data_IF_849342911994
#
_entry.id   IF_849342911994
#
_cell.length_a   1.000
_cell.length_b   1.000
_cell.length_c   1.000
_cell.angle_alpha   90.00
_cell.angle_beta   90.00
_cell.angle_gamma   90.00
#
_symmetry.space_group_name_H-M   'P 1'
#
loop_
_entity.id
_entity.type
_entity.pdbx_description
1 polymer ?
#
# COMPACT_ATOMS: atom_id res chain seq x y z
N UNK A 1 -18.85 1.50 16.49
CA UNK A 1 -18.95 2.27 15.35
C UNK A 1 -20.48 2.10 15.22
N UNK A 2 -20.80 3.43 14.38
CA UNK A 2 -22.34 3.72 13.67
C UNK A 2 -22.35 2.82 12.68
N UNK A 3 -23.34 3.09 12.07
CA UNK A 3 -24.10 2.63 10.85
C UNK A 3 -23.41 3.20 9.57
N UNK A 4 -22.70 4.33 9.43
CA UNK A 4 -21.99 5.01 8.64
C UNK A 4 -20.57 4.38 8.48
N UNK A 5 -20.16 4.00 9.93
CA UNK A 5 -18.87 3.93 10.25
C UNK A 5 -18.88 2.08 9.36
N UNK A 6 -19.53 1.75 9.89
CA UNK A 6 -19.49 0.29 9.67
C UNK A 6 -20.00 0.69 8.03
N UNK A 7 -20.78 0.89 6.96
CA UNK A 7 -20.83 0.76 5.91
C UNK A 7 -19.46 0.96 5.28
N UNK A 8 -18.74 2.10 5.08
CA UNK A 8 -17.62 2.35 4.94
C UNK A 8 -16.90 1.56 5.38
N UNK A 9 -17.11 0.88 6.46
CA UNK A 9 -15.77 -0.53 6.63
C UNK A 9 -16.33 -1.76 5.75
N UNK A 10 -17.68 -2.00 5.30
CA UNK A 10 -17.64 -3.08 4.64
C UNK A 10 -17.49 -2.53 3.10
N UNK A 11 -17.92 -1.43 2.32
CA UNK A 11 -17.04 -1.31 1.15
C UNK A 11 -15.51 -1.25 1.10
N UNK A 12 -14.62 -1.07 2.30
CA UNK A 12 -13.16 -1.36 1.95
C UNK A 12 -13.53 -3.01 2.54
N UNK A 13 -13.91 -3.70 3.27
CA UNK A 13 -13.95 -5.05 3.20
C UNK A 13 -13.68 -5.68 1.71
N UNK A 14 -15.09 -5.41 1.01
CA UNK A 14 -15.31 -5.94 0.13
C UNK A 14 -14.42 -5.80 -1.03
N UNK A 15 -13.23 -4.51 -1.33
CA UNK A 15 -12.66 -4.41 -2.36
C UNK A 15 -11.25 -5.22 -2.06
N UNK A 16 -10.93 -5.29 -0.70
CA UNK A 16 -9.80 -5.68 -0.15
C UNK A 16 -9.98 -7.26 -0.76
N UNK A 17 -10.84 -7.97 -0.24
CA UNK A 17 -11.06 -9.50 -0.45
C UNK A 17 -11.19 -9.34 -1.93
N UNK A 18 -12.75 -8.99 -2.74
CA UNK A 18 -12.45 -9.00 -3.92
C UNK A 18 -11.13 -9.15 -4.80
N UNK A 19 -10.70 -7.74 -4.85
CA UNK A 19 -9.31 -7.70 -5.08
C UNK A 19 -8.55 -8.38 -5.13
N UNK A 20 -8.25 -9.35 -4.07
CA UNK A 20 -7.23 -10.23 -3.90
C UNK A 20 -8.30 -11.98 -4.41
N UNK A 21 -9.07 -12.24 -4.26
CA UNK A 21 -9.83 -13.20 -4.91
C UNK A 21 -9.30 -12.84 -6.77
N UNK A 22 -9.98 -11.63 -7.48
CA UNK A 22 -9.83 -11.80 -8.17
C UNK A 22 -8.29 -12.05 -9.28
N UNK A 23 -7.17 -11.05 -8.30
CA UNK A 23 -5.58 -11.28 -8.23
C UNK A 23 -5.36 -12.42 -8.50
N UNK A 24 -5.58 -13.41 -7.24
CA UNK A 24 -4.81 -14.98 -7.33
C UNK A 24 -5.47 -15.36 -8.45
N UNK A 25 -7.00 -15.16 -9.17
CA UNK A 25 -7.55 -16.17 -10.22
C UNK A 25 -6.67 -15.95 -11.19
N UNK A 26 -6.21 -14.58 -11.91
CA UNK A 26 -5.51 -13.61 -12.57
C UNK A 26 -4.33 -14.53 -12.35
N UNK A 27 -3.24 -14.46 -11.61
CA UNK A 27 -2.25 -14.99 -11.29
C UNK A 27 -2.40 -16.56 -11.64
N UNK A 28 -2.90 -17.41 -11.38
CA UNK A 28 -2.98 -18.75 -11.89
C UNK A 28 -3.16 -18.87 -13.74
N UNK A 29 -3.87 -17.68 -14.41
CA UNK A 29 -3.66 -17.72 -15.74
C UNK A 29 -2.31 -17.53 -16.31
N UNK A 30 -1.95 -16.59 -15.36
CA UNK A 30 -0.51 -15.95 -16.04
C UNK A 30 0.76 -17.52 -15.78
N UNK A 31 0.46 -18.29 -14.74
CA UNK A 31 0.94 -19.04 -14.07
C UNK A 31 1.06 -20.42 -15.70
N UNK A 32 -0.04 -20.49 -15.95
CA UNK A 32 -0.61 -21.20 -16.89
C UNK A 32 -0.16 -21.19 -18.08
N UNK A 33 0.42 -19.81 -18.49
CA UNK A 33 0.79 -19.39 -19.23
C UNK A 33 -0.68 -18.87 -20.45
N UNK A 34 -1.71 -18.48 -19.90
CA UNK A 34 -2.72 -18.02 -20.77
C UNK A 34 -3.52 -16.97 -21.06
N UNK A 35 -2.57 -16.14 -20.19
CA UNK A 35 -2.91 -14.73 -20.01
C UNK A 35 -2.79 -13.94 -21.51
N UNK A 36 -1.34 -14.33 -22.44
CA UNK A 36 -1.23 -13.59 -23.40
C UNK A 36 -1.97 -14.00 -24.56
N UNK A 37 -2.01 -13.09 -25.67
CA UNK A 37 -2.09 -13.99 -27.07
C UNK A 37 -0.80 -13.84 -27.74
N UNK A 38 -0.53 -14.55 -29.06
CA UNK A 38 0.86 -14.94 -29.55
C UNK A 38 1.12 -13.14 -29.98
N UNK A 39 0.15 -12.51 -30.48
CA UNK A 39 0.77 -10.68 -30.56
C UNK A 39 1.62 -9.99 -29.46
N UNK A 40 1.01 -10.37 -28.12
CA UNK A 40 1.61 -10.07 -26.96
C UNK A 40 -0.23 -9.12 -26.21
N UNK A 41 -0.82 -9.42 -27.01
CA UNK A 41 -2.25 -8.74 -26.20
C UNK A 41 -2.71 -9.75 -25.23
N UNK A 42 -3.97 -9.50 -24.64
CA UNK A 42 -4.35 -10.15 -23.47
C UNK A 42 -5.59 -11.32 -23.73
N UNK A 43 -5.71 -12.32 -23.66
CA UNK A 43 -6.70 -13.36 -24.15
C UNK A 43 -8.13 -12.64 -23.06
N UNK A 44 -9.34 -13.19 -24.15
CA UNK A 44 -10.63 -12.58 -23.44
C UNK A 44 -10.84 -13.51 -21.72
N UNK A 45 -9.68 -14.17 -22.03
CA UNK A 45 -10.01 -15.30 -20.45
C UNK A 45 -9.36 -14.34 -19.30
N UNK A 46 -8.08 -13.29 -19.70
CA UNK A 46 -7.38 -12.12 -18.76
C UNK A 46 -8.12 -11.05 -18.80
N UNK A 47 -8.72 -10.71 -19.81
CA UNK A 47 -9.78 -9.16 -19.68
C UNK A 47 -11.11 -9.43 -18.44
N UNK A 48 -11.51 -10.49 -18.48
CA UNK A 48 -12.55 -10.98 -17.85
C UNK A 48 -12.24 -10.73 -16.19
N UNK A 49 -11.05 -11.67 -16.14
CA UNK A 49 -10.45 -10.93 -14.42
C UNK A 49 -9.44 -10.36 -14.09
N UNK A 50 -8.43 -9.70 -14.50
CA UNK A 50 -7.51 -8.58 -14.03
C UNK A 50 -8.34 -7.14 -13.94
N UNK A 51 -9.20 -7.33 -14.77
CA UNK A 51 -9.86 -5.61 -14.58
C UNK A 51 -11.00 -4.97 -13.55
N UNK A 52 -11.18 -6.72 -13.05
CA UNK A 52 -12.04 -6.24 -11.53
C UNK A 52 -10.78 -5.90 -10.41
N UNK A 53 -9.99 -6.87 -10.52
CA UNK A 53 -9.11 -5.97 -9.24
C UNK A 53 -8.48 -4.73 -9.24
N UNK A 54 -8.24 -4.61 -10.25
CA UNK A 54 -7.60 -2.93 -10.74
C UNK A 54 -8.70 -2.17 -10.29
N UNK A 55 -10.06 -1.88 -10.79
CA UNK A 55 -11.20 -1.39 -10.33
C UNK A 55 -10.92 -1.35 -8.84
N UNK A 56 -11.55 -2.43 -8.40
CA UNK A 56 -11.34 -2.54 -6.86
C UNK A 56 -10.55 -1.70 -5.85
N UNK A 57 -9.09 -2.18 -6.39
CA UNK A 57 -7.94 -1.10 -5.68
C UNK A 57 -8.19 0.46 -6.14
N UNK A 58 -8.68 0.97 -7.38
CA UNK A 58 -8.59 1.77 -7.56
C UNK A 58 -10.19 2.62 -6.43
N UNK A 59 -11.49 1.98 -6.35
CA UNK A 59 -12.43 2.16 -5.55
C UNK A 59 -11.61 2.27 -4.14
N UNK A 60 -10.85 1.43 -3.82
CA UNK A 60 -10.48 1.52 -2.43
C UNK A 60 -9.82 2.90 -1.89
N UNK A 61 -9.03 3.10 -2.97
CA UNK A 61 -8.19 4.12 -2.67
C UNK A 61 -9.03 5.46 -2.23
N UNK A 62 -10.09 5.65 -3.09
CA UNK A 62 -11.08 6.76 -3.59
C UNK A 62 -12.16 6.27 -2.07
N UNK A 63 -12.15 5.61 -1.74
CA UNK A 63 -13.17 5.56 -0.64
C UNK A 63 -12.29 5.34 0.87
N UNK A 64 -10.74 5.55 0.85
CA UNK A 64 -10.01 5.37 1.49
C UNK A 64 -9.74 6.89 1.58
N UNK A 65 -10.17 8.04 1.17
CA UNK A 65 -10.15 9.75 1.32
C UNK A 65 -10.91 9.89 2.50
N UNK A 66 -11.89 9.33 2.51
CA UNK A 66 -12.69 9.88 4.04
C UNK A 66 -12.89 8.70 4.50
N UNK A 67 -12.95 9.36 5.81
CA UNK A 67 -12.84 8.71 7.50
C UNK A 67 -14.36 8.08 7.47
N UNK A 68 -14.24 6.78 8.18
CA UNK A 68 -15.62 6.31 7.93
C UNK A 68 -15.87 6.74 9.58
N UNK A 69 -15.35 7.56 10.10
CA UNK A 69 -15.92 8.22 11.86
C UNK A 69 -16.38 9.61 11.43
N UNK A 70 -15.87 10.08 10.25
CA UNK A 70 -15.68 11.60 9.55
C UNK A 70 -18.13 12.03 9.50
N UNK A 71 -18.40 10.74 9.03
CA UNK A 71 -19.97 10.60 8.67
C UNK A 71 -20.91 11.15 9.39
N UNK A 72 -21.49 12.27 8.99
CA UNK A 72 -22.61 12.26 10.18
C UNK A 72 -24.35 11.80 10.16
N UNK A 73 -24.38 10.85 9.19
CA UNK A 73 -25.44 9.74 8.51
C UNK A 73 -25.20 8.32 7.33
N UNK A 74 -25.83 7.81 8.01
CA UNK A 74 -25.69 6.14 7.12
C UNK A 74 -25.89 6.92 5.48
N UNK A 75 -26.91 7.42 5.35
CA UNK A 75 -27.18 7.89 3.94
C UNK A 75 -26.18 8.73 3.21
N UNK A 76 -25.46 9.79 3.98
CA UNK A 76 -24.24 10.56 3.50
C UNK A 76 -23.09 10.01 3.06
N UNK A 77 -22.98 8.70 4.27
CA UNK A 77 -21.84 7.67 3.89
C UNK A 77 -22.14 6.73 2.63
N UNK A 78 -23.37 6.46 2.45
CA UNK A 78 -24.39 5.47 1.14
C UNK A 78 -23.84 6.34 -0.12
N UNK A 79 -24.23 7.18 0.12
CA UNK A 79 -24.28 8.12 -0.98
C UNK A 79 -22.48 8.77 -1.66
N UNK A 80 -21.74 9.02 -0.73
CA UNK A 80 -19.73 9.14 -0.58
C UNK A 80 -19.63 8.03 -1.28
N UNK A 81 -19.77 6.75 -0.62
CA UNK A 81 -19.50 5.40 -1.14
C UNK A 81 -19.63 5.25 -2.62
N UNK A 82 -20.76 5.20 -3.11
CA UNK A 82 -21.26 4.61 -3.94
C UNK A 82 -20.84 5.93 -5.38
N UNK A 83 -20.27 7.25 -4.86
CA UNK A 83 -19.64 7.92 -6.19
C UNK A 83 -18.53 7.67 -6.10
N UNK A 84 -17.69 7.13 -5.26
CA UNK A 84 -16.17 6.36 -4.88
C UNK A 84 -16.08 5.07 -6.17
N UNK A 85 -17.64 4.60 -5.84
CA UNK A 85 -17.71 3.36 -6.46
C UNK A 85 -17.74 3.81 -8.55
N UNK A 86 -18.82 5.11 -8.45
CA UNK A 86 -18.64 5.01 -9.87
C UNK A 86 -17.44 5.57 -10.54
N UNK A 87 -17.18 6.50 -10.01
CA UNK A 87 -16.06 7.80 -10.22
C UNK A 87 -14.52 7.62 -9.64
N UNK A 88 -14.06 6.22 -9.05
CA UNK A 88 -12.32 5.86 -9.23
C UNK A 88 -12.00 5.34 -10.52
N UNK A 89 -11.04 6.34 -10.79
CA UNK A 89 -10.03 5.74 -11.83
C UNK A 89 -8.60 5.70 -11.22
N UNK A 90 -7.66 5.10 -11.87
CA UNK A 90 -6.68 4.98 -12.07
C UNK A 90 -5.87 4.63 -13.33
N UNK A 91 -4.31 5.07 -13.01
CA UNK A 91 -3.42 4.77 -14.85
C UNK A 91 -3.89 3.25 -15.49
N UNK A 92 -4.43 2.26 -14.51
CA UNK A 92 -4.45 1.05 -14.90
C UNK A 92 -6.02 0.75 -15.23
N UNK A 93 -6.81 1.54 -15.21
CA UNK A 93 -8.21 1.66 -15.47
C UNK A 93 -8.90 2.38 -16.42
N UNK A 94 -8.33 3.78 -16.83
CA UNK A 94 -8.39 4.95 -17.93
C UNK A 94 -7.82 4.27 -19.16
N UNK A 95 -8.85 5.20 -19.96
CA UNK A 95 -8.85 4.82 -21.66
C UNK A 95 -9.03 3.24 -21.81
N UNK A 96 -9.83 2.24 -21.09
CA UNK A 96 -9.91 0.93 -21.83
C UNK A 96 -10.78 0.62 -22.57
N UNK A 97 -11.25 -0.01 -23.03
CA UNK A 97 -12.74 -0.16 -23.72
C UNK A 97 -12.58 -1.77 -24.13
N UNK A 98 -14.32 -2.29 -24.62
CA UNK A 98 -14.12 -3.55 -24.95
C UNK A 98 -14.20 -4.74 -23.68
N UNK A 99 -13.83 -5.90 -23.46
CA UNK A 99 -14.58 -6.55 -22.43
C UNK A 99 -13.54 -5.99 -21.33
N UNK A 100 -12.33 -5.50 -20.78
CA UNK A 100 -12.25 -4.37 -20.01
C UNK A 100 -13.02 -3.94 -19.57
N UNK A 101 -13.41 -2.71 -19.99
CA UNK A 101 -14.61 -1.98 -19.64
C UNK A 101 -15.65 -2.57 -19.30
N UNK A 102 -16.59 -3.51 -19.90
CA UNK A 102 -17.33 -4.27 -19.78
C UNK A 102 -17.35 -4.54 -18.21
N UNK A 103 -16.11 -5.16 -17.87
CA UNK A 103 -15.65 -6.32 -16.72
C UNK A 103 -15.89 -6.02 -15.43
N UNK A 104 -14.83 -4.17 -15.99
CA UNK A 104 -14.40 -3.48 -14.70
C UNK A 104 -15.90 -2.92 -14.26
N UNK A 105 -16.80 -2.39 -15.68
CA UNK A 105 -18.36 -2.06 -14.75
C UNK A 105 -19.32 -2.74 -14.21
N UNK A 106 -18.76 -4.43 -14.56
CA UNK A 106 -19.77 -5.17 -13.89
C UNK A 106 -19.26 -5.41 -12.35
N UNK A 107 -17.91 -5.31 -12.32
CA UNK A 107 -17.49 -5.57 -10.87
C UNK A 107 -17.97 -4.04 -9.57
N UNK A 108 -18.13 -3.15 -10.55
CA UNK A 108 -18.66 -1.57 -9.87
C UNK A 108 -19.97 -1.76 -9.39
N UNK A 109 -21.00 -2.39 -10.57
CA UNK A 109 -22.30 -3.16 -10.35
C UNK A 109 -22.49 -3.81 -9.13
N UNK A 110 -21.38 -4.86 -9.19
CA UNK A 110 -21.33 -5.95 -8.27
C UNK A 110 -21.27 -4.96 -6.87
N UNK A 111 -20.37 -4.49 -6.67
CA UNK A 111 -20.33 -3.69 -5.22
C UNK A 111 -21.34 -2.89 -4.77
N UNK A 112 -21.91 -1.55 -5.94
CA UNK A 112 -22.66 -1.36 -5.80
C UNK A 112 -24.25 -1.84 -5.32
N UNK A 113 -24.58 -2.91 -5.76
CA UNK A 113 -25.55 -3.67 -5.37
C UNK A 113 -25.43 -4.67 -4.11
N UNK A 114 -24.31 -4.81 -3.91
CA UNK A 114 -23.77 -5.52 -2.22
C UNK A 114 -23.67 -4.49 -1.32
N UNK A 115 -23.40 -3.15 -1.50
CA UNK A 115 -23.90 -2.03 -0.18
C UNK A 115 -25.12 -2.06 -0.14
N UNK A 116 -26.24 -1.55 -1.13
CA UNK A 116 -27.36 -1.06 -1.77
C UNK A 116 -28.18 -2.15 -0.50
N UNK A 117 -28.11 -3.68 -1.16
CA UNK A 117 -28.56 -4.41 -0.47
C UNK A 117 -28.07 -4.75 1.52
N UNK A 118 -27.15 -3.98 2.05
CA UNK A 118 -26.76 -3.83 3.31
C UNK A 118 -27.04 -3.31 3.61
N UNK A 119 -27.53 -1.67 3.33
CA UNK A 119 -27.61 -0.70 3.54
C UNK A 119 -29.70 -1.04 3.88
N UNK A 120 -30.23 -1.70 2.68
CA UNK A 120 -31.79 -2.07 3.35
C UNK A 120 -32.09 -2.75 3.79
N UNK A 121 -31.31 -3.90 4.24
CA UNK A 121 -31.22 -5.32 5.26
C UNK A 121 -30.97 -4.74 6.47
N UNK A 122 -30.34 -3.44 6.78
CA UNK A 122 -29.81 -3.00 8.12
C UNK A 122 -28.54 -3.58 8.13
N UNK A 123 -27.24 -2.79 8.57
CA UNK A 123 -26.07 -3.48 9.00
C UNK A 123 -26.33 -4.19 10.62
N UNK A 124 -25.78 -5.37 10.58
CA UNK A 124 -25.57 -5.88 11.94
C UNK A 124 -24.51 -6.43 11.83
N UNK A 125 -23.27 -5.81 13.04
CA UNK A 125 -22.04 -6.19 13.61
C UNK A 125 -21.11 -6.25 12.19
N UNK A 126 -20.17 -5.51 12.31
CA UNK A 126 -18.85 -5.50 11.31
C UNK A 126 -17.70 -5.63 12.06
N UNK A 127 -17.11 -5.92 12.22
CA UNK A 127 -15.44 -6.35 12.41
C UNK A 127 -15.17 -4.99 12.15
N UNK A 128 -14.60 -4.15 12.73
CA UNK A 128 -13.16 -3.03 12.07
C UNK A 128 -12.50 -3.56 11.48
N UNK A 129 -11.87 -2.85 10.70
CA UNK A 129 -10.40 -2.91 10.51
C UNK A 129 -9.73 -1.96 10.52
N UNK A 130 -8.09 -2.52 10.44
CA UNK A 130 -7.10 -1.31 10.87
C UNK A 130 -7.13 0.27 10.17
N UNK A 131 -6.97 0.95 11.05
CA UNK A 131 -7.11 2.63 10.41
C UNK A 131 -6.10 2.97 9.28
N UNK A 132 -6.38 3.20 8.47
CA UNK A 132 -6.03 3.68 6.78
C UNK A 132 -7.00 4.67 6.05
N UNK A 133 -6.24 5.71 5.59
CA UNK A 133 -6.62 6.41 4.92
C UNK A 133 -5.49 7.00 3.76
N UNK A 134 -6.16 7.53 2.56
CA UNK A 134 -5.45 7.91 1.51
C UNK A 134 -5.34 9.45 1.94
N UNK A 135 -3.72 9.90 1.60
CA UNK A 135 -3.63 11.23 1.34
C UNK A 135 -3.76 12.00 0.25
N UNK A 136 -4.92 13.28 0.49
CA UNK A 136 -4.98 14.38 -0.26
C UNK A 136 -3.78 14.83 -1.17
N UNK A 137 -3.98 15.43 -2.17
CA UNK A 137 -2.36 16.14 -2.92
C UNK A 137 -1.98 16.71 -2.14
N UNK A 138 -2.35 18.01 -1.83
CA UNK A 138 -2.14 18.64 -0.65
C UNK A 138 -1.23 18.43 0.45
N UNK A 139 -1.70 17.42 1.06
CA UNK A 139 -0.79 16.42 2.59
C UNK A 139 0.20 15.72 1.64
N UNK A 140 0.03 15.18 0.37
CA UNK A 140 1.41 14.26 -0.37
C UNK A 140 2.54 15.34 -0.59
N UNK A 141 2.03 16.41 -1.26
CA UNK A 141 3.16 17.74 -1.54
C UNK A 141 4.08 18.09 -0.25
N UNK A 142 3.16 18.42 0.97
CA UNK A 142 3.86 18.87 1.98
C UNK A 142 4.52 17.99 2.74
N UNK A 143 4.33 16.39 3.06
CA UNK A 143 5.03 15.77 2.94
C UNK A 143 6.36 15.46 1.98
N UNK A 144 5.86 14.90 1.28
CA UNK A 144 7.18 14.84 0.14
C UNK A 144 8.32 16.07 0.64
N UNK A 145 7.92 17.15 0.27
CA UNK A 145 8.82 18.99 0.47
C UNK A 145 9.75 18.04 1.85
N UNK A 146 8.85 18.25 3.38
CA UNK A 146 9.69 17.89 4.23
C UNK A 146 10.15 16.70 4.29
N UNK A 147 10.24 15.61 3.57
CA UNK A 147 10.55 14.38 3.80
C UNK A 147 12.48 14.59 3.03
N UNK A 148 11.90 15.47 2.17
CA UNK A 148 13.11 15.84 1.30
C UNK A 148 14.20 16.60 2.04
N UNK A 149 13.49 17.64 2.72
CA UNK A 149 13.84 18.94 2.98
C UNK A 149 14.65 18.09 4.07
N UNK A 150 14.21 17.17 5.16
CA UNK A 150 14.83 16.57 6.35
C UNK A 150 15.92 15.52 5.80
N UNK A 151 15.96 14.50 4.96
CA UNK A 151 16.23 13.39 4.80
C UNK A 151 17.34 13.49 3.46
N UNK A 152 17.19 14.36 2.94
CA UNK A 152 18.11 14.43 1.81
C UNK A 152 17.66 13.32 0.34
N UNK A 153 16.17 13.21 0.38
CA UNK A 153 15.43 12.43 -0.58
C UNK A 153 14.88 13.24 -1.73
N UNK A 154 15.77 12.59 -2.94
CA UNK A 154 16.00 12.79 -4.24
C UNK A 154 15.39 12.06 -5.29
N UNK A 155 15.48 12.00 -6.81
CA UNK A 155 14.89 10.68 -7.18
C UNK A 155 15.19 9.15 -7.03
N UNK A 156 16.19 9.29 -6.12
CA UNK A 156 16.66 8.03 -5.64
C UNK A 156 16.82 8.26 -4.00
N UNK A 157 17.98 7.35 -3.44
CA UNK A 157 17.81 7.57 -1.52
C UNK A 157 18.67 6.74 -1.54
N UNK A 158 19.59 6.66 -0.24
CA UNK A 158 20.74 5.64 0.38
C UNK A 158 19.83 4.69 0.40
N UNK A 159 20.36 3.50 -0.33
CA UNK A 159 21.69 3.22 -0.36
C UNK A 159 22.00 3.43 -1.81
N UNK A 160 21.89 3.85 -2.87
CA UNK A 160 21.51 3.93 -4.35
C UNK A 160 22.16 4.84 -4.65
N UNK A 161 22.92 6.29 -3.66
CA UNK A 161 23.61 6.80 -4.02
C UNK A 161 24.36 6.93 -2.72
N UNK A 162 25.96 8.16 -3.09
CA UNK A 162 26.89 7.38 -2.06
C UNK A 162 26.71 8.87 -1.11
N UNK A 163 25.47 9.93 -0.68
CA UNK A 163 25.36 10.66 -0.02
C UNK A 163 24.41 9.71 1.04
N UNK A 164 25.36 9.20 2.03
CA UNK A 164 24.50 8.79 3.40
C UNK A 164 24.35 9.84 4.63
N UNK A 165 22.93 9.88 4.80
CA UNK A 165 22.66 11.02 5.73
C UNK A 165 23.16 10.25 7.08
N UNK A 166 23.46 10.97 8.40
CA UNK A 166 23.52 10.41 9.37
C UNK A 166 22.21 9.62 10.51
N UNK A 167 23.03 8.75 11.10
CA UNK A 167 22.12 7.78 11.83
C UNK A 167 21.25 6.96 10.67
N UNK A 168 22.05 6.54 9.44
CA UNK A 168 21.16 5.57 9.04
C UNK A 168 22.18 4.79 8.48
N UNK A 169 21.18 3.80 8.35
CA UNK A 169 21.88 2.15 7.46
C UNK A 169 20.78 1.49 6.61
N UNK A 170 21.09 0.71 5.53
CA UNK A 170 20.60 -0.13 4.88
C UNK A 170 21.36 -1.08 5.29
N UNK A 171 20.27 -2.46 4.64
CA UNK A 171 20.59 -3.46 5.13
C UNK A 171 19.97 -4.04 3.70
N UNK A 172 19.94 -5.41 3.72
CA UNK A 172 19.58 -6.58 2.48
C UNK A 172 18.11 -6.75 3.02
N UNK A 173 17.23 -6.64 2.56
CA UNK A 173 15.68 -6.64 2.59
C UNK A 173 15.67 -8.25 3.33
N UNK A 174 16.04 -9.10 2.37
CA UNK A 174 16.31 -10.89 2.81
C UNK A 174 16.11 -10.77 4.43
N UNK A 175 17.67 -10.52 4.59
CA UNK A 175 17.75 -11.21 5.81
C UNK A 175 17.02 -9.71 7.15
N UNK A 176 16.46 -8.99 6.58
CA UNK A 176 15.97 -8.29 7.71
C UNK A 176 14.22 -8.83 7.91
N UNK A 177 13.37 -9.06 6.86
CA UNK A 177 12.45 -10.04 7.29
C UNK A 177 12.96 -11.17 7.96
N UNK A 178 13.90 -12.03 7.26
CA UNK A 178 14.06 -13.16 7.99
C UNK A 178 14.44 -13.15 9.83
N UNK A 179 15.46 -12.25 9.86
CA UNK A 179 16.28 -12.33 11.28
C UNK A 179 15.42 -11.41 12.25
N UNK A 180 14.86 -10.09 11.74
CA UNK A 180 14.43 -9.17 12.40
C UNK A 180 12.81 -9.55 12.51
N UNK A 181 12.53 -9.42 11.30
CA UNK A 181 11.08 -9.25 10.97
C UNK A 181 9.76 -8.16 11.26
N UNK A 182 9.07 -8.08 10.42
CA UNK A 182 8.13 -6.72 10.56
C UNK A 182 7.32 -6.32 12.11
N UNK A 183 7.02 -7.78 12.62
CA UNK A 183 6.43 -7.77 13.29
C UNK A 183 7.35 -7.47 14.82
N UNK A 184 8.69 -7.71 14.51
CA UNK A 184 9.66 -7.00 15.79
C UNK A 184 9.29 -5.56 15.93
N UNK A 185 9.87 -4.95 14.18
CA UNK A 185 9.60 -3.57 14.06
C UNK A 185 8.10 -2.84 14.34
N UNK A 186 7.19 -3.58 14.03
CA UNK A 186 5.62 -2.54 14.98
C UNK A 186 5.99 -2.99 16.07
N UNK A 187 6.68 -3.94 16.90
CA UNK A 187 6.47 -3.72 18.35
C UNK A 187 7.41 -2.69 18.86
N UNK A 188 8.47 -2.18 18.23
CA UNK A 188 9.87 -1.04 18.73
C UNK A 188 8.87 0.20 18.66
N UNK A 189 7.98 0.39 17.16
CA UNK A 189 7.18 1.29 16.61
C UNK A 189 5.82 1.62 18.07
N UNK A 190 5.41 0.53 18.91
CA UNK A 190 4.48 0.50 19.43
C UNK A 190 4.91 1.34 20.38
N UNK A 191 5.74 0.91 20.96
CA UNK A 191 6.87 0.69 22.65
C UNK A 191 7.15 2.19 22.44
N UNK A 192 6.99 2.90 21.44
CA UNK A 192 7.64 4.46 21.39
C UNK A 192 6.27 5.24 20.96
N UNK A 193 5.51 4.73 21.27
CA UNK A 193 4.11 5.26 21.10
C UNK A 193 3.52 5.58 20.18
N UNK A 194 4.27 5.18 19.06
CA UNK A 194 3.91 5.27 17.42
C UNK A 194 2.65 4.32 16.82
N UNK A 195 1.58 5.09 17.17
CA UNK A 195 0.71 4.19 16.50
C UNK A 195 0.14 4.00 15.11
N UNK A 196 0.64 4.94 14.71
CA UNK A 196 0.62 5.92 13.22
C UNK A 196 1.55 5.86 12.44
N UNK A 197 1.59 5.75 11.10
CA UNK A 197 2.78 5.91 10.35
C UNK A 197 2.34 6.47 8.94
N UNK A 198 3.20 7.55 8.04
CA UNK A 198 2.72 7.75 6.65
C UNK A 198 3.77 6.51 5.98
N UNK A 199 3.18 6.37 4.74
CA UNK A 199 3.25 5.81 3.53
C UNK A 199 3.29 6.54 2.60
N UNK A 200 4.30 6.72 2.19
CA UNK A 200 4.48 7.71 0.87
C UNK A 200 5.14 6.34 -0.58
N UNK A 201 4.99 6.83 -1.93
CA UNK A 201 5.35 5.95 -2.85
C UNK A 201 6.15 7.08 -4.04
N UNK A 202 7.32 6.66 -4.61
CA UNK A 202 7.49 6.75 -5.65
C UNK A 202 7.07 7.15 -7.09
N UNK A 203 6.19 6.39 -7.13
CA UNK A 203 5.08 6.64 -8.38
C UNK A 203 4.08 7.89 -8.50
N UNK A 204 3.82 8.60 -9.06
CA UNK A 204 2.77 9.74 -8.56
C UNK A 204 1.30 9.15 -8.63
N UNK A 205 1.11 8.03 -9.09
CA UNK A 205 0.08 7.22 -9.27
C UNK A 205 -0.46 6.64 -8.45
N UNK A 206 0.70 6.05 -7.68
CA UNK A 206 0.39 5.08 -6.33
C UNK A 206 -0.06 6.38 -5.46
N UNK A 207 -1.53 5.62 -4.54
CA UNK A 207 -2.11 5.95 -3.65
C UNK A 207 -1.37 6.11 -2.54
N UNK A 208 -0.81 6.91 -1.25
CA UNK A 208 0.29 7.33 -0.16
C UNK A 208 -1.15 7.43 0.30
N UNK A 209 -0.65 7.09 1.85
CA UNK A 209 -1.60 6.76 3.22
C UNK A 209 -1.09 7.18 4.23
N UNK A 210 -1.96 6.99 5.84
CA UNK A 210 -2.06 7.50 6.60
C UNK A 210 -2.37 5.87 7.05
N UNK A 211 -1.67 5.32 8.16
CA UNK A 211 -1.94 3.98 8.47
C UNK A 211 -1.35 3.28 9.92
N UNK A 212 -2.86 3.20 10.18
CA UNK A 212 -2.14 2.11 11.73
C UNK A 212 -0.44 1.56 11.42
N UNK A 213 0.19 0.93 12.81
CA UNK A 213 1.05 0.36 12.58
C UNK A 213 0.55 -1.27 12.49
N UNK A 214 -0.36 -1.72 12.34
CA UNK A 214 -0.87 -3.43 12.08
C UNK A 214 -0.29 -3.10 10.11
N UNK A 215 -1.31 -2.13 10.07
CA UNK A 215 -1.14 -2.16 8.50
C UNK A 215 -0.02 -1.81 7.70
N UNK A 216 1.48 -1.36 8.68
CA UNK A 216 2.70 -1.50 8.40
C UNK A 216 2.93 -2.37 8.09
N UNK A 217 3.96 -2.18 6.39
CA UNK A 217 3.95 -3.36 5.83
C UNK A 217 5.72 -2.69 4.79
N UNK A 218 6.71 -2.40 5.46
CA UNK A 218 7.72 -1.71 4.50
C UNK A 218 8.39 -2.56 3.64
N UNK A 219 7.59 -2.70 2.42
CA UNK A 219 8.55 -3.63 1.33
C UNK A 219 8.04 -2.33 0.03
N UNK A 220 8.82 -3.45 -0.74
CA UNK A 220 9.22 -3.02 -2.44
C UNK A 220 7.80 -3.30 -2.77
N UNK A 221 6.96 -2.75 -3.44
CA UNK A 221 6.13 -3.24 -4.04
C UNK A 221 5.94 -2.96 -5.72
N UNK A 222 4.56 -3.56 -6.21
CA UNK A 222 4.59 -2.76 -8.02
C UNK A 222 4.35 -1.59 -7.79
N UNK A 223 3.71 -0.51 -6.80
CA UNK A 223 3.69 0.65 -6.93
C UNK A 223 4.83 2.16 -6.41
N UNK A 224 6.34 1.06 -6.30
CA UNK A 224 7.74 1.27 -6.76
C UNK A 224 7.90 1.33 -5.26
N UNK A 225 8.82 2.11 -5.03
CA UNK A 225 9.76 2.27 -3.69
C UNK A 225 8.70 3.05 -2.72
N UNK A 226 9.09 2.22 -0.95
CA UNK A 226 8.49 2.94 -0.25
C UNK A 226 9.14 3.60 0.79
N UNK A 227 8.79 4.79 1.40
CA UNK A 227 8.87 5.85 2.57
C UNK A 227 7.89 5.70 3.51
N UNK A 228 8.65 5.20 4.94
CA UNK A 228 7.53 5.17 6.37
C UNK A 228 8.11 6.07 7.38
N UNK A 229 7.16 6.78 7.64
CA UNK A 229 7.81 8.19 8.76
C UNK A 229 6.34 8.26 9.84
N UNK A 230 6.87 9.08 10.76
CA UNK A 230 5.98 9.48 12.20
C UNK A 230 5.61 10.90 11.50
N UNK A 231 4.51 11.39 12.21
CA UNK A 231 4.12 13.30 12.30
C UNK A 231 5.42 13.88 12.51
N UNK A 232 6.73 12.92 13.12
CA UNK A 232 7.81 13.95 14.11
C UNK A 232 8.76 14.04 12.64
N UNK A 233 8.80 12.86 11.91
CA UNK A 233 9.74 12.76 10.59
C UNK A 233 10.94 12.52 11.35
N UNK A 234 10.75 11.90 12.79
CA UNK A 234 12.70 11.80 13.14
C UNK A 234 13.20 10.62 12.91
N UNK A 235 12.77 9.37 12.37
CA UNK A 235 12.74 8.48 11.31
C UNK A 235 12.38 8.34 10.13
N UNK A 236 12.91 7.46 9.26
CA UNK A 236 12.74 7.39 8.06
C UNK A 236 12.83 5.69 7.94
N UNK A 237 11.99 4.81 7.29
CA UNK A 237 12.54 3.26 6.74
C UNK A 237 12.11 3.91 5.20
N UNK A 238 12.84 3.29 4.49
CA UNK A 238 13.07 2.94 3.14
C UNK A 238 13.08 1.54 2.49
N UNK A 239 12.24 1.15 1.40
CA UNK A 239 12.40 0.17 0.88
C UNK A 239 12.63 -0.09 -0.83
N UNK A 240 13.47 -0.37 -1.21
CA UNK A 240 14.11 -0.03 -2.90
C UNK A 240 13.65 -1.47 -3.82
N UNK A 241 13.37 -1.20 -4.93
CA UNK A 241 13.38 -2.39 -5.78
C UNK A 241 15.09 -3.04 -5.80
N UNK A 242 16.03 -2.79 -5.42
CA UNK A 242 17.35 -3.51 -5.24
C UNK A 242 17.70 -3.92 -3.98
N UNK A 243 15.89 -4.89 -3.21
CA UNK A 243 16.48 -5.74 -2.44
C UNK A 243 17.11 -5.10 -0.99
N UNK A 244 16.95 -3.80 -1.23
CA UNK A 244 17.12 -3.05 0.02
C UNK A 244 15.96 -2.14 1.11
N UNK A 245 16.49 -2.47 2.50
CA UNK A 245 15.94 -1.76 3.68
C UNK A 245 16.63 -0.82 4.49
N UNK A 246 16.16 0.72 4.51
CA UNK A 246 17.07 1.73 4.55
C UNK A 246 16.40 2.22 5.94
N UNK A 247 17.17 2.17 6.97
CA UNK A 247 16.23 2.81 8.31
C UNK A 247 17.75 3.62 8.87
N UNK A 248 16.69 5.21 8.91
CA UNK A 248 17.47 6.16 8.93
C UNK A 248 16.52 6.71 10.52
N UNK A 249 17.66 7.35 11.26
CA UNK A 249 17.06 7.84 12.47
C UNK A 249 17.65 7.44 13.79
N UNK A 250 18.47 8.06 14.43
CA UNK A 250 19.17 7.37 16.01
C UNK A 250 18.74 6.77 16.63
N UNK A 251 17.72 6.87 17.08
CA UNK A 251 16.86 6.38 17.81
C UNK A 251 16.24 4.60 17.61
N UNK A 252 15.42 4.62 16.05
CA UNK A 252 14.99 3.68 15.58
C UNK A 252 16.77 2.95 15.11
N UNK A 253 17.40 2.98 14.61
CA UNK A 253 18.43 2.40 14.25
C UNK A 253 19.20 1.37 15.28
N UNK A 254 19.31 2.77 16.60
CA UNK A 254 19.84 1.74 17.91
C UNK A 254 18.58 0.65 18.08
N UNK A 255 17.69 1.09 18.39
CA UNK A 255 17.20 0.00 18.91
C UNK A 255 17.01 -1.56 17.64
N UNK A 256 16.79 -1.03 16.44
CA UNK A 256 17.14 -2.52 15.49
C UNK A 256 18.77 -3.24 15.91
N UNK A 257 19.56 -2.45 15.96
CA UNK A 257 20.88 -2.64 15.98
C UNK A 257 20.95 -3.37 17.44
N UNK A 258 20.61 -3.48 18.71
CA UNK A 258 20.17 -4.11 19.71
C UNK A 258 19.44 -5.26 19.56
N UNK A 259 18.58 -5.47 18.87
CA UNK A 259 17.81 -6.55 18.59
C UNK A 259 18.26 -7.87 17.64
N UNK A 260 19.12 -7.04 16.83
CA UNK A 260 19.79 -8.11 15.53
C UNK A 260 21.40 -7.77 15.82
N UNK A 261 22.12 -9.08 16.79
CA UNK A 261 23.45 -9.31 16.52
C UNK A 261 23.81 -9.65 14.79
N UNK A 262 24.78 -9.19 14.86
CA UNK A 262 25.69 -9.56 13.32
C UNK A 262 25.03 -8.45 12.12
N UNK A 263 24.39 -7.45 12.30
CA UNK A 263 24.00 -6.74 11.73
C UNK A 263 24.59 -6.34 10.77
N UNK A 264 26.36 -6.05 10.74
CA UNK A 264 27.21 -5.63 10.10
C UNK A 264 27.32 -6.16 9.14
N UNK A 265 27.22 -8.13 9.14
CA UNK A 265 27.28 -8.21 8.05
C UNK A 265 26.37 -8.52 7.20
N UNK A 266 25.13 -8.06 7.20
CA UNK A 266 23.86 -7.96 6.90
C UNK A 266 23.62 -6.22 6.04
N UNK A 267 24.71 -5.90 5.95
CA UNK A 267 24.05 -4.28 5.34
C UNK A 267 24.10 -4.59 4.03
N UNK A 268 23.47 -3.78 3.45
CA UNK A 268 23.77 -3.70 2.11
C UNK A 268 24.62 -4.10 1.11
N UNK A 269 24.26 -4.87 0.06
CA UNK A 269 25.66 -5.39 -0.53
C UNK A 269 24.67 -4.60 -2.11
N UNK A 270 25.51 -3.98 -2.70
CA UNK A 270 24.89 -3.91 -4.42
C UNK A 270 24.91 -5.39 -5.32
N UNK A 271 24.68 -5.72 -6.32
CA UNK A 271 23.90 -7.04 -7.11
C UNK A 271 25.61 -7.47 -7.60
N UNK A 272 26.37 -6.21 -7.49
CA UNK A 272 27.99 -6.96 -8.29
C UNK A 272 29.11 -7.80 -7.07
N UNK A 273 28.53 -6.81 -5.86
CA UNK A 273 29.41 -7.30 -4.56
C UNK A 273 28.32 -8.74 -3.81
N UNK A 274 27.14 -8.77 -4.44
CA UNK A 274 26.10 -10.09 -3.85
C UNK A 274 26.84 -11.44 -4.49
N UNK A 275 27.30 -11.16 -6.12
CA UNK A 275 27.80 -11.72 -6.82
C UNK A 275 29.17 -12.55 -7.10
N UNK A 276 30.15 -11.20 -6.30
CA UNK A 276 31.50 -11.68 -5.66
C UNK A 276 31.35 -12.59 -4.25
N UNK A 277 30.87 -12.46 -3.73
CA UNK A 277 30.35 -13.21 -2.55
C UNK A 277 30.09 -14.10 -2.15
N UNK A 278 29.43 -14.65 -3.47
CA UNK A 278 28.34 -15.54 -3.80
C UNK A 278 27.10 -15.61 -2.76
N UNK A 279 26.55 -14.61 -2.66
CA UNK A 279 25.36 -14.33 -2.11
C UNK A 279 24.10 -14.02 -2.75
#
# INVERSE_FOLDING_TARGET
MNQAEQLHTLARRYCMIMSRYWGRKYSRLMNAGRDRTEDGGYTVEAEELFPRYLVLDAILAEIEKSDGTEFAAEEEAHNKILAAVWNAHSLFTENKEGIFQQTAAAERQALADYLDKKAAAGIVHVSPLPYRRTLSGVERTLLWEDLRGRWGISDFWYPLTDAKPADTEAFMEDYFEEEVGFEALKAILSAHGIDRVFELREFDHSPEYQLDTEGFNPVYTINGEGYWFSAEMDWVIYASHENSITIAGEWLLTEIKQIWPGWEERRWLDWQERLQRGV
#
